data_IF_579680392897
#
_entry.id   IF_579680392897
#
_cell.length_a   1.000
_cell.length_b   1.000
_cell.length_c   1.000
_cell.angle_alpha   90.00
_cell.angle_beta   90.00
_cell.angle_gamma   90.00
#
_symmetry.space_group_name_H-M   'P 1'
#
loop_
_entity.id
_entity.type
_entity.pdbx_description
1 polymer ?
#
# COMPACT_ATOMS: atom_id res chain seq x y z
N UNK A 1 -33.02 -41.65 37.70
CA UNK A 1 -32.27 -39.98 38.34
C UNK A 1 -31.18 -40.22 36.93
N UNK A 2 -29.77 -40.30 37.26
CA UNK A 2 -28.86 -40.14 36.83
C UNK A 2 -29.03 -39.46 35.28
N UNK A 3 -29.99 -40.78 34.34
CA UNK A 3 -30.00 -40.41 32.56
C UNK A 3 -31.06 -38.80 32.67
N UNK A 4 -31.33 -38.64 33.38
CA UNK A 4 -32.31 -37.63 33.51
C UNK A 4 -31.50 -36.39 33.84
N UNK A 5 -30.72 -36.66 34.54
CA UNK A 5 -29.33 -35.39 34.87
C UNK A 5 -28.60 -34.48 33.54
N UNK A 6 -28.07 -36.46 33.03
CA UNK A 6 -27.32 -36.19 32.31
C UNK A 6 -28.02 -34.78 30.51
N UNK A 7 -29.43 -35.70 30.72
CA UNK A 7 -30.09 -35.09 29.00
C UNK A 7 -30.13 -33.55 29.80
N UNK A 8 -29.99 -33.18 30.81
CA UNK A 8 -30.56 -31.71 31.78
C UNK A 8 -29.37 -31.06 31.48
N UNK A 9 -27.91 -31.43 31.51
CA UNK A 9 -26.92 -31.09 31.45
C UNK A 9 -26.76 -30.29 30.10
N UNK A 10 -26.91 -31.30 28.83
CA UNK A 10 -26.94 -31.81 27.67
C UNK A 10 -27.29 -30.46 27.19
N UNK A 11 -28.65 -30.55 27.67
CA UNK A 11 -30.02 -29.30 27.27
C UNK A 11 -29.53 -27.99 28.09
N UNK A 12 -28.78 -28.02 28.54
CA UNK A 12 -28.59 -26.49 29.09
C UNK A 12 -27.22 -26.05 28.14
N UNK A 13 -26.36 -26.56 28.76
CA UNK A 13 -25.16 -26.50 27.17
C UNK A 13 -25.54 -26.40 25.98
N UNK A 14 -26.17 -27.08 25.55
CA UNK A 14 -26.81 -26.93 23.86
C UNK A 14 -27.63 -25.02 24.02
N UNK A 15 -28.54 -24.86 25.11
CA UNK A 15 -28.47 -23.50 24.64
C UNK A 15 -28.01 -22.49 25.02
N UNK A 16 -27.04 -22.60 25.94
CA UNK A 16 -26.27 -21.70 26.27
C UNK A 16 -25.29 -21.58 24.81
N UNK A 17 -25.02 -22.65 24.03
CA UNK A 17 -23.99 -22.72 22.86
C UNK A 17 -25.19 -21.30 22.32
N UNK A 18 -26.38 -21.93 21.41
CA UNK A 18 -27.07 -21.39 20.56
C UNK A 18 -26.77 -19.81 21.48
N UNK A 19 -27.53 -19.28 22.62
CA UNK A 19 -27.03 -18.30 23.18
C UNK A 19 -25.94 -17.47 22.55
N UNK A 20 -25.00 -18.09 22.99
CA UNK A 20 -23.57 -17.10 22.54
C UNK A 20 -22.78 -17.32 20.84
N UNK A 21 -23.62 -18.38 20.09
CA UNK A 21 -23.64 -18.15 18.93
C UNK A 21 -24.93 -16.98 18.25
N UNK A 22 -25.82 -17.05 19.18
CA UNK A 22 -26.90 -15.70 18.45
C UNK A 22 -26.16 -14.52 18.79
N UNK A 23 -25.52 -14.32 20.04
CA UNK A 23 -25.06 -13.18 20.08
C UNK A 23 -23.78 -12.63 19.19
N UNK A 24 -22.81 -13.57 18.84
CA UNK A 24 -21.71 -13.54 18.31
C UNK A 24 -22.44 -13.18 16.49
N UNK A 25 -23.23 -14.41 16.31
CA UNK A 25 -23.47 -13.41 14.56
C UNK A 25 -24.58 -12.30 14.32
N UNK A 26 -25.25 -11.58 15.88
CA UNK A 26 -26.09 -10.90 15.54
C UNK A 26 -25.86 -9.38 16.04
N UNK A 27 -25.42 -9.33 16.81
CA UNK A 27 -24.24 -8.63 17.97
C UNK A 27 -22.99 -8.23 18.20
N UNK A 28 -22.39 -8.80 17.75
CA UNK A 28 -20.54 -8.86 17.38
C UNK A 28 -20.35 -8.83 16.04
N UNK A 29 -20.82 -8.22 15.09
CA UNK A 29 -20.93 -8.20 13.64
C UNK A 29 -19.28 -7.48 13.69
N UNK A 30 -18.82 -7.00 14.64
CA UNK A 30 -17.44 -6.50 14.31
C UNK A 30 -16.04 -7.23 13.96
N UNK A 31 -16.08 -8.45 14.37
CA UNK A 31 -15.17 -8.99 13.80
C UNK A 31 -14.78 -9.44 12.84
N UNK A 32 -15.64 -9.53 11.76
CA UNK A 32 -15.38 -9.83 10.21
C UNK A 32 -14.66 -9.16 9.69
N UNK A 33 -14.84 -7.46 10.46
CA UNK A 33 -13.64 -6.32 9.51
C UNK A 33 -12.24 -6.73 9.63
N UNK A 34 -11.93 -7.22 11.22
CA UNK A 34 -10.56 -7.66 11.61
C UNK A 34 -9.84 -9.05 11.06
N UNK A 35 -10.97 -9.82 10.40
CA UNK A 35 -10.24 -10.88 9.43
C UNK A 35 -10.38 -10.47 8.56
N UNK A 36 -11.11 -9.80 7.38
CA UNK A 36 -10.77 -9.03 6.39
C UNK A 36 -9.30 -8.37 5.95
N UNK A 37 -9.17 -7.53 6.56
CA UNK A 37 -8.09 -6.65 7.22
C UNK A 37 -7.15 -7.76 6.83
N UNK A 38 -6.51 -9.05 7.50
CA UNK A 38 -5.59 -9.99 7.43
C UNK A 38 -5.93 -10.86 6.22
N UNK A 39 -6.93 -11.00 5.39
CA UNK A 39 -7.36 -12.27 4.66
C UNK A 39 -7.07 -11.49 3.20
N UNK A 40 -7.15 -10.44 3.05
CA UNK A 40 -7.38 -9.78 1.66
C UNK A 40 -6.13 -8.86 1.62
N UNK A 41 -5.12 -8.78 0.89
CA UNK A 41 -4.41 -7.76 0.33
C UNK A 41 -4.76 -6.64 -0.96
N UNK A 42 -5.06 -5.47 -0.53
CA UNK A 42 -5.15 -4.47 -1.04
C UNK A 42 -4.38 -4.15 -2.22
N UNK A 43 -4.23 -4.05 -3.16
CA UNK A 43 -3.16 -4.39 -4.20
C UNK A 43 -3.73 -2.53 -5.07
N UNK A 44 -3.20 -1.69 -5.22
CA UNK A 44 -3.65 0.04 -5.67
C UNK A 44 -3.01 -0.29 -6.84
N UNK A 45 -3.74 -0.16 -7.77
CA UNK A 45 -3.25 0.06 -9.05
C UNK A 45 -3.64 1.06 -9.94
N UNK A 46 -2.67 2.62 -10.01
CA UNK A 46 -2.72 3.72 -9.94
C UNK A 46 -3.35 4.06 -12.04
N UNK A 47 -4.12 4.66 -12.28
CA UNK A 47 -4.25 4.65 -13.58
C UNK A 47 -3.24 5.21 -14.48
N UNK A 48 -3.26 5.32 -15.49
CA UNK A 48 -2.79 6.08 -16.69
C UNK A 48 -3.58 7.43 -16.60
N UNK A 49 -3.32 8.29 -16.84
CA UNK A 49 -4.10 9.54 -17.54
C UNK A 49 -3.72 9.73 -18.71
N UNK A 50 -5.05 10.63 -19.10
CA UNK A 50 -4.99 11.05 -20.59
C UNK A 50 -3.63 11.89 -21.10
N UNK A 51 -3.88 11.23 -22.30
CA UNK A 51 -2.52 12.34 -23.28
C UNK A 51 -3.02 13.94 -23.49
N UNK A 52 -1.92 14.78 -23.74
CA UNK A 52 -2.91 16.04 -23.91
C UNK A 52 -1.81 16.62 -25.18
N UNK A 53 -2.67 16.53 -26.24
CA UNK A 53 -2.56 17.40 -27.47
C UNK A 53 -2.10 18.77 -27.69
N UNK A 54 -1.89 19.24 -28.85
CA UNK A 54 -2.11 20.77 -29.21
C UNK A 54 -2.95 20.87 -30.34
N UNK A 55 -3.80 21.65 -31.04
CA UNK A 55 -4.28 21.89 -32.68
C UNK A 55 -3.80 20.76 -33.48
N UNK A 56 -2.36 21.42 -33.19
CA UNK A 56 -1.64 20.53 -34.43
C UNK A 56 -1.42 18.85 -34.01
N UNK A 57 -1.79 18.44 -33.66
CA UNK A 57 -1.80 16.87 -32.80
C UNK A 57 -0.26 16.59 -32.02
N UNK A 58 -0.02 17.97 -31.86
CA UNK A 58 1.79 17.55 -30.96
C UNK A 58 1.54 17.52 -29.63
N UNK A 59 1.70 16.33 -29.44
CA UNK A 59 2.02 15.99 -27.61
C UNK A 59 2.80 16.59 -26.81
N UNK A 60 1.50 17.63 -26.15
CA UNK A 60 2.05 18.20 -24.84
C UNK A 60 2.47 17.57 -23.79
N UNK A 61 1.82 16.76 -23.01
CA UNK A 61 1.76 15.93 -21.78
C UNK A 61 1.16 14.58 -21.62
N UNK A 62 2.48 13.71 -21.69
CA UNK A 62 2.59 12.34 -21.68
C UNK A 62 2.47 11.67 -20.70
N UNK A 63 2.75 10.18 -20.44
CA UNK A 63 2.65 9.82 -18.80
C UNK A 63 4.26 9.08 -19.32
N UNK A 64 4.90 9.13 -18.50
CA UNK A 64 6.43 8.22 -18.18
C UNK A 64 6.35 7.30 -17.25
N UNK A 65 6.46 5.73 -17.19
CA UNK A 65 6.92 4.76 -16.56
C UNK A 65 7.73 5.39 -15.42
N UNK A 66 7.70 5.09 -14.28
CA UNK A 66 8.71 5.14 -13.14
C UNK A 66 8.52 3.97 -12.12
N UNK A 67 9.17 3.45 -11.27
CA UNK A 67 9.09 2.60 -10.33
C UNK A 67 9.44 2.87 -9.19
N UNK A 68 8.35 2.72 -8.01
CA UNK A 68 8.93 2.50 -6.56
C UNK A 68 9.07 1.39 -6.00
N UNK A 69 10.18 1.63 -5.02
CA UNK A 69 10.23 0.45 -3.76
C UNK A 69 9.70 0.60 -3.00
N UNK A 70 8.25 -0.40 -2.76
CA UNK A 70 7.75 -0.18 -1.80
C UNK A 70 8.05 -1.40 -1.07
N UNK A 71 7.98 -0.74 0.94
CA UNK A 71 8.05 -1.32 1.71
C UNK A 71 7.22 -1.94 2.80
N UNK A 72 7.21 -3.23 3.03
CA UNK A 72 6.06 -3.62 4.08
C UNK A 72 6.53 -3.99 5.31
N UNK A 73 6.77 -2.77 6.54
CA UNK A 73 8.02 -2.98 7.52
C UNK A 73 7.51 -4.61 8.17
N UNK A 74 6.42 -4.83 8.45
CA UNK A 74 6.23 -6.12 9.01
C UNK A 74 6.49 -7.51 8.74
N UNK A 75 6.71 -7.59 7.41
CA UNK A 75 7.64 -8.59 6.56
C UNK A 75 9.37 -8.23 6.46
N UNK A 76 9.27 -7.62 6.41
CA UNK A 76 10.92 -7.68 6.76
C UNK A 76 11.36 -8.36 7.42
N UNK A 77 12.58 -9.52 7.34
CA UNK A 77 13.33 -10.15 8.03
C UNK A 77 14.62 -9.53 7.80
N UNK A 78 15.71 -10.25 9.23
CA UNK A 78 17.11 -10.11 8.90
C UNK A 78 17.46 -9.79 7.67
N UNK A 79 17.94 -9.24 6.91
CA UNK A 79 18.80 -8.56 5.73
C UNK A 79 20.02 -7.77 5.88
N UNK A 80 20.83 -8.43 5.35
CA UNK A 80 22.14 -7.60 5.04
C UNK A 80 22.38 -6.25 4.60
N UNK A 81 22.32 -5.50 4.99
CA UNK A 81 21.86 -3.79 5.12
C UNK A 81 23.04 -3.51 4.37
N UNK A 82 23.98 -3.84 4.55
CA UNK A 82 25.47 -3.58 3.54
C UNK A 82 25.04 -3.86 1.95
N UNK A 83 24.80 -4.97 1.85
CA UNK A 83 24.61 -5.50 0.39
C UNK A 83 23.30 -4.94 0.44
N UNK A 84 22.31 -4.25 0.89
CA UNK A 84 21.23 -3.51 0.19
C UNK A 84 21.22 -2.38 0.30
N UNK A 85 21.95 -1.66 0.93
CA UNK A 85 22.16 0.01 0.74
C UNK A 85 22.91 -0.23 -0.60
N UNK A 86 24.30 -0.87 -1.03
CA UNK A 86 25.07 -0.57 -2.08
C UNK A 86 23.78 -0.97 -2.96
N UNK A 87 22.93 -1.98 -3.24
CA UNK A 87 22.56 -2.31 -4.59
C UNK A 87 21.48 -0.77 -4.83
N UNK A 88 21.06 -0.25 -4.00
CA UNK A 88 20.23 0.71 -3.90
C UNK A 88 21.27 2.40 -3.77
N UNK A 89 22.28 2.27 -3.96
CA UNK A 89 22.55 3.58 -3.73
C UNK A 89 22.54 4.41 -2.60
N UNK A 90 22.54 3.95 -1.63
CA UNK A 90 21.55 4.45 -0.14
C UNK A 90 22.90 4.43 0.79
N UNK A 91 22.77 5.34 1.55
CA UNK A 91 23.76 5.25 3.26
C UNK A 91 22.99 4.53 4.07
N UNK A 92 23.31 3.65 4.72
CA UNK A 92 22.85 3.42 6.35
C UNK A 92 21.80 4.45 7.27
N UNK A 93 22.49 5.64 7.38
CA UNK A 93 21.52 6.32 7.85
C UNK A 93 20.24 7.08 7.74
N UNK A 94 20.52 6.74 5.71
CA UNK A 94 19.02 6.83 4.95
C UNK A 94 18.17 5.72 5.24
N UNK A 95 18.78 4.77 4.73
CA UNK A 95 17.82 3.30 5.29
C UNK A 95 17.45 3.52 6.47
N UNK A 96 18.41 3.04 7.48
CA UNK A 96 17.89 3.38 9.03
C UNK A 96 16.35 4.72 8.99
N UNK A 97 16.59 5.96 8.63
CA UNK A 97 15.70 6.84 9.04
C UNK A 97 14.31 6.45 7.99
N UNK A 98 14.24 5.71 6.86
CA UNK A 98 13.29 5.58 6.03
C UNK A 98 12.34 3.83 6.69
N UNK A 99 13.35 3.02 7.24
CA UNK A 99 12.56 2.25 7.74
C UNK A 99 11.82 2.75 9.41
N UNK A 100 12.44 3.46 9.96
CA UNK A 100 11.88 4.25 11.13
C UNK A 100 11.16 5.40 10.80
N UNK A 101 10.71 5.73 9.73
CA UNK A 101 9.50 6.27 9.11
C UNK A 101 8.12 5.64 8.63
N UNK A 102 8.49 4.83 7.62
CA UNK A 102 7.40 3.29 7.07
C UNK A 102 7.16 2.87 8.51
N UNK A 103 7.89 2.23 9.57
CA UNK A 103 7.60 1.68 10.91
C UNK A 103 6.76 2.63 11.58
N UNK A 104 6.52 3.44 11.54
CA UNK A 104 5.96 4.76 12.27
C UNK A 104 4.75 4.67 12.06
N UNK A 105 4.74 4.43 10.78
CA UNK A 105 3.38 5.11 10.03
C UNK A 105 2.11 3.62 10.37
N UNK A 106 3.02 2.60 9.60
CA UNK A 106 1.89 1.25 9.96
C UNK A 106 2.95 -0.12 9.50
N UNK A 107 2.90 -0.94 10.63
CA UNK A 107 3.88 -2.56 9.96
C UNK A 107 3.05 -3.35 8.95
N UNK A 108 1.86 -3.22 8.72
CA UNK A 108 1.34 -4.10 7.84
C UNK A 108 0.87 -2.85 6.27
N UNK A 109 0.62 -1.92 6.02
CA UNK A 109 0.55 -1.57 5.08
C UNK A 109 1.68 -0.85 4.31
N UNK A 110 1.93 -1.14 2.71
CA UNK A 110 2.57 -1.10 2.03
C UNK A 110 2.70 0.40 2.10
N UNK A 111 4.40 1.09 2.06
CA UNK A 111 4.41 2.37 2.40
C UNK A 111 5.74 2.67 1.08
N UNK A 112 5.84 3.82 0.48
CA UNK A 112 7.40 4.04 -0.52
C UNK A 112 8.47 4.27 0.32
N UNK A 113 9.27 3.20 -0.22
CA UNK A 113 10.65 3.38 0.53
C UNK A 113 11.49 3.92 -0.26
N UNK A 114 11.22 4.02 -1.85
CA UNK A 114 12.72 4.60 -2.52
C UNK A 114 11.23 4.71 -3.76
N UNK A 115 11.38 6.28 -4.09
CA UNK A 115 10.33 7.01 -5.35
C UNK A 115 11.17 6.77 -6.41
N UNK A 116 10.51 7.29 -7.78
CA UNK A 116 11.40 7.72 -8.78
C UNK A 116 12.47 7.14 -9.66
N UNK A 117 12.25 5.47 -9.35
CA UNK A 117 13.75 4.42 -10.31
C UNK A 117 13.32 4.88 -11.42
N UNK A 118 14.80 4.84 -12.33
CA UNK A 118 14.48 5.46 -13.89
C UNK A 118 14.23 3.60 -14.02
N UNK A 119 13.67 3.32 -15.27
CA UNK A 119 14.04 2.44 -16.26
C UNK A 119 14.96 1.39 -16.35
N UNK A 120 15.88 1.92 -16.38
CA UNK A 120 17.26 1.09 -16.34
C UNK A 120 17.88 0.60 -14.63
N UNK A 121 17.66 1.21 -13.41
CA UNK A 121 17.96 1.02 -12.44
C UNK A 121 16.56 -0.35 -12.16
N UNK A 122 15.69 -0.33 -12.48
CA UNK A 122 14.50 -0.77 -12.63
C UNK A 122 14.66 -2.67 -13.40
N UNK A 123 15.89 -2.10 -14.16
CA UNK A 123 15.86 -3.69 -14.79
C UNK A 123 17.50 -4.69 -14.04
N UNK A 124 17.80 -4.08 -13.13
CA UNK A 124 18.60 -4.34 -12.36
C UNK A 124 18.59 -4.66 -10.97
N UNK A 125 17.32 -3.63 -10.89
CA UNK A 125 16.92 -4.01 -9.24
C UNK A 125 15.87 -5.01 -9.40
N UNK A 126 15.00 -5.48 -10.39
CA UNK A 126 13.80 -6.18 -10.17
C UNK A 126 14.16 -7.75 -9.74
N UNK A 127 15.40 -8.37 -10.25
CA UNK A 127 15.40 -9.62 -10.02
C UNK A 127 16.61 -9.31 -9.07
N UNK A 128 17.02 -8.20 -8.34
CA UNK A 128 17.90 -8.83 -7.11
C UNK A 128 16.98 -8.47 -5.41
N UNK A 129 15.79 -7.57 -5.63
CA UNK A 129 14.75 -6.98 -5.03
C UNK A 129 14.33 -8.37 -4.36
N UNK A 130 13.69 -8.98 -5.33
CA UNK A 130 13.19 -10.49 -4.77
C UNK A 130 13.45 -11.00 -3.64
N UNK A 131 14.99 -11.06 -3.86
CA UNK A 131 15.09 -11.75 -2.66
C UNK A 131 15.59 -11.30 -1.34
N UNK A 132 14.68 -10.20 -0.87
CA UNK A 132 14.40 -9.10 0.10
C UNK A 132 12.98 -9.35 0.29
N UNK A 133 12.68 -10.37 1.78
CA UNK A 133 10.98 -10.55 1.98
C UNK A 133 10.64 -8.94 2.69
N UNK A 134 9.85 -8.48 2.04
CA UNK A 134 9.05 -7.30 2.58
C UNK A 134 9.25 -5.98 1.68
N UNK A 135 9.91 -6.36 0.54
CA UNK A 135 10.37 -5.36 -0.38
C UNK A 135 9.51 -5.63 -1.45
N UNK A 136 8.86 -5.03 -2.72
CA UNK A 136 8.95 -5.17 -4.13
C UNK A 136 8.95 -3.95 -5.08
N UNK A 137 8.56 -4.07 -6.31
CA UNK A 137 8.71 -3.12 -6.95
C UNK A 137 7.35 -2.26 -7.50
N UNK A 138 6.68 -1.30 -7.48
CA UNK A 138 5.40 -0.80 -8.04
C UNK A 138 5.44 -0.01 -9.18
N UNK A 139 4.95 -0.07 -10.25
CA UNK A 139 4.73 0.94 -11.05
C UNK A 139 4.39 1.87 -11.38
N UNK A 140 4.78 2.87 -11.15
CA UNK A 140 3.80 4.30 -11.29
C UNK A 140 3.88 5.06 -12.65
N UNK A 141 2.94 5.64 -12.85
CA UNK A 141 3.04 6.83 -14.15
C UNK A 141 3.00 8.11 -13.38
N UNK A 142 4.11 8.56 -13.96
CA UNK A 142 4.37 10.20 -13.94
C UNK A 142 4.39 10.62 -14.69
N UNK A 143 3.73 12.09 -14.71
CA UNK A 143 3.23 13.32 -15.77
C UNK A 143 4.86 14.05 -16.39
N UNK A 144 4.90 13.48 -17.52
CA UNK A 144 5.32 13.90 -18.58
C UNK A 144 5.37 15.49 -19.10
N UNK A 145 5.72 16.45 -18.94
CA UNK A 145 5.32 17.51 -19.60
C UNK A 145 6.47 18.10 -20.33
N UNK A 146 5.78 18.00 -22.21
CA UNK A 146 6.88 18.07 -22.97
C UNK A 146 7.41 19.57 -23.78
N UNK A 147 5.98 20.37 -23.11
CA UNK A 147 6.07 21.65 -23.20
C UNK A 147 6.63 22.55 -22.25
N UNK A 148 7.48 24.15 -21.97
CA UNK A 148 7.93 24.56 -20.82
C UNK A 148 6.94 25.89 -20.59
N UNK A 149 5.93 25.99 -21.75
CA UNK A 149 5.01 26.84 -21.89
C UNK A 149 3.35 26.23 -21.45
N UNK A 150 2.72 27.37 -21.10
CA UNK A 150 1.30 26.83 -20.55
C UNK A 150 1.35 26.32 -19.33
N UNK A 151 2.20 26.67 -18.63
CA UNK A 151 1.70 25.86 -17.38
C UNK A 151 0.20 25.93 -16.47
N UNK A 152 -0.41 27.59 -16.96
CA UNK A 152 -1.72 27.90 -16.26
C UNK A 152 -2.83 27.02 -16.88
N UNK A 153 -2.24 26.45 -17.91
CA UNK A 153 -3.41 25.61 -18.49
C UNK A 153 -3.31 24.01 -18.05
N UNK A 154 -1.86 23.50 -18.10
CA UNK A 154 -1.42 22.10 -18.18
C UNK A 154 -1.47 21.89 -16.59
N UNK A 155 -1.45 22.91 -16.01
CA UNK A 155 -1.61 22.78 -14.25
C UNK A 155 -0.12 22.01 -13.78
N UNK A 156 -0.10 21.16 -12.92
CA UNK A 156 1.05 20.34 -12.21
C UNK A 156 0.20 19.34 -11.62
N UNK A 157 1.00 18.38 -11.31
CA UNK A 157 0.49 17.24 -10.71
C UNK A 157 1.61 17.06 -9.12
N UNK A 158 1.23 17.03 -8.20
CA UNK A 158 1.73 16.69 -6.60
C UNK A 158 1.21 15.75 -6.04
N UNK A 159 2.27 15.25 -5.02
CA UNK A 159 1.77 14.34 -4.05
C UNK A 159 0.35 14.60 -3.06
N UNK A 160 -0.32 14.12 -2.82
CA UNK A 160 -1.66 14.49 -2.06
C UNK A 160 -1.39 14.86 -0.93
N UNK A 161 -1.66 16.12 0.04
CA UNK A 161 -1.06 16.70 1.55
C UNK A 161 -1.71 15.60 2.48
N UNK A 162 -1.81 15.30 3.67
CA UNK A 162 -2.47 15.23 4.89
C UNK A 162 -4.16 16.08 5.28
N UNK A 163 -3.92 17.52 4.41
CA UNK A 163 -5.17 18.06 5.03
C UNK A 163 -6.10 17.95 3.64
N UNK A 164 -5.82 17.51 2.19
CA UNK A 164 -6.35 16.27 1.75
C UNK A 164 -6.97 15.22 1.77
N UNK A 165 -6.20 14.31 2.43
CA UNK A 165 -6.39 13.13 3.19
C UNK A 165 -7.57 13.11 4.13
N UNK A 166 -7.26 14.52 5.10
CA UNK A 166 -8.37 14.25 6.37
C UNK A 166 -9.61 15.01 5.75
N UNK A 167 -9.76 15.59 4.12
CA UNK A 167 -11.20 16.00 3.93
C UNK A 167 -11.83 14.80 3.20
N UNK A 168 -11.03 14.34 2.22
CA UNK A 168 -11.59 13.21 1.48
C UNK A 168 -10.73 11.71 1.77
N UNK A 169 -12.21 10.93 2.01
CA UNK A 169 -11.40 9.51 2.26
C UNK A 169 -11.21 8.72 0.98
N UNK A 170 -11.24 9.41 0.07
CA UNK A 170 -11.20 8.85 -1.21
C UNK A 170 -9.35 8.93 -1.12
N UNK A 171 -8.65 9.29 -1.12
CA UNK A 171 -7.30 9.60 -1.20
C UNK A 171 -6.48 9.23 -0.19
N UNK A 172 -5.25 8.71 -0.26
CA UNK A 172 -4.41 8.01 0.15
C UNK A 172 -3.44 8.60 0.54
N UNK A 173 -2.16 8.20 0.96
CA UNK A 173 -0.85 8.29 1.07
C UNK A 173 -0.11 8.00 -0.04
N UNK A 174 0.69 9.17 -0.25
CA UNK A 174 1.44 8.18 -1.90
C UNK A 174 0.32 9.18 -3.26
N UNK A 175 -0.58 9.23 -3.40
CA UNK A 175 -1.70 9.43 -4.26
C UNK A 175 -1.23 10.67 -5.03
N UNK A 176 -1.33 10.70 -5.89
CA UNK A 176 -0.85 11.56 -7.22
C UNK A 176 -2.30 12.69 -7.50
N UNK A 177 -2.25 14.05 -7.20
CA UNK A 177 -3.73 14.76 -7.90
C UNK A 177 -2.75 15.97 -8.70
N UNK A 178 -3.69 17.04 -9.19
CA UNK A 178 -3.38 17.73 -9.95
C UNK A 178 -4.77 18.27 -11.07
#
# INVERSE_FOLDING_TARGET
MRRNFFFIIVSVSSILFIFRLFYLQVYASKPYSIYEDNAIRKVFTYPKRGYIFDRNNKLLVSNQPSYDIMIIPGLVKKIDTNEFCNLLKITKKEFNKKIQKTSNYSLKIPSVFLAHLSKSDFGILAEKIRKYKGFYIQKRNLRKYNTKVGANVLGYVAEVSRSNIEKDSYYSTGDIIG
#
